data_IF_625179420311
#
_entry.id   IF_625179420311
#
_cell.length_a   1.000
_cell.length_b   1.000
_cell.length_c   1.000
_cell.angle_alpha   90.00
_cell.angle_beta   90.00
_cell.angle_gamma   90.00
#
_symmetry.space_group_name_H-M   'P 1'
#
loop_
_entity.id
_entity.type
_entity.pdbx_description
1 polymer ?
#
# COMPACT_ATOMS: atom_id res chain seq x y z
N UNK A 1 1.69 10.04 9.74
CA UNK A 1 2.12 8.22 9.91
C UNK A 1 2.48 8.40 8.63
N UNK A 2 3.88 7.58 7.85
CA UNK A 2 4.19 7.29 6.22
C UNK A 2 3.37 6.79 5.31
N UNK A 3 2.88 7.26 4.27
CA UNK A 3 1.99 6.81 3.64
C UNK A 3 2.36 5.27 2.89
N UNK A 4 3.61 5.60 2.09
CA UNK A 4 4.19 4.46 1.40
C UNK A 4 4.43 3.34 2.22
N UNK A 5 5.13 3.64 3.96
CA UNK A 5 4.89 2.69 4.86
C UNK A 5 3.72 1.65 4.92
N UNK A 6 2.51 2.49 5.21
CA UNK A 6 1.39 2.06 5.44
C UNK A 6 0.94 1.36 4.12
N UNK A 7 1.60 1.53 3.06
CA UNK A 7 0.61 0.74 1.79
C UNK A 7 1.72 -0.50 1.92
N UNK A 8 2.38 -0.68 2.10
CA UNK A 8 3.41 -2.03 2.21
C UNK A 8 3.25 -3.05 3.88
N UNK A 9 2.46 -2.59 3.95
CA UNK A 9 1.99 -2.91 5.55
C UNK A 9 0.62 -3.63 5.43
N UNK A 10 -0.21 -2.89 4.86
CA UNK A 10 -1.32 -3.52 4.35
C UNK A 10 -0.92 -4.63 3.08
N UNK A 11 -0.05 -4.41 1.67
CA UNK A 11 0.43 -6.16 1.25
C UNK A 11 0.93 -6.78 2.08
N UNK A 12 1.58 -6.69 2.82
CA UNK A 12 2.26 -7.27 3.32
C UNK A 12 1.35 -8.62 4.97
N UNK A 13 0.59 -7.70 4.96
CA UNK A 13 -0.61 -8.17 5.74
C UNK A 13 -1.51 -9.29 5.31
N UNK A 14 -2.03 -9.20 3.52
CA UNK A 14 -2.51 -9.70 2.71
C UNK A 14 -1.50 -10.67 2.13
N UNK A 15 -0.58 -10.61 2.33
CA UNK A 15 0.37 -11.70 1.88
C UNK A 15 0.31 -13.03 2.91
N UNK A 16 -0.04 -12.23 4.15
CA UNK A 16 0.23 -13.41 5.06
C UNK A 16 -1.19 -14.11 5.27
N UNK A 17 -2.24 -13.53 4.30
CA UNK A 17 -3.81 -14.18 4.32
C UNK A 17 -3.78 -15.70 3.98
N UNK A 18 -4.28 -16.48 4.38
CA UNK A 18 -4.62 -17.78 4.35
C UNK A 18 -5.64 -18.60 5.03
N UNK A 19 -6.58 -19.60 4.89
CA UNK A 19 -7.63 -19.84 5.44
C UNK A 19 -6.77 -21.26 6.33
N UNK A 20 -5.88 -21.70 6.20
CA UNK A 20 -4.95 -22.53 7.49
C UNK A 20 -3.47 -21.86 7.53
N UNK A 21 -2.84 -22.07 8.77
CA UNK A 21 -1.33 -22.51 9.41
C UNK A 21 -0.76 -21.14 8.85
N UNK A 22 -1.12 -19.60 9.12
CA UNK A 22 -0.83 -18.93 8.71
C UNK A 22 -1.11 -17.44 9.83
N UNK A 23 -0.20 -16.56 9.98
CA UNK A 23 -0.31 -15.21 10.55
C UNK A 23 -1.19 -14.50 10.29
N UNK A 24 -1.99 -15.00 9.27
CA UNK A 24 -3.96 -14.03 8.86
C UNK A 24 -4.67 -14.94 8.46
N UNK A 25 -5.80 -14.96 8.88
CA UNK A 25 -6.88 -15.74 8.30
C UNK A 25 -8.01 -14.76 7.56
N UNK A 26 -7.76 -13.58 7.06
CA UNK A 26 -9.34 -12.53 6.61
C UNK A 26 -10.12 -13.00 6.78
N UNK A 27 -11.01 -11.95 7.53
CA UNK A 27 -12.57 -12.52 7.11
C UNK A 27 -13.54 -11.38 7.51
N UNK A 28 -14.12 -10.93 6.11
CA UNK A 28 -15.40 -9.89 6.47
C UNK A 28 -16.40 -10.71 5.72
N UNK A 29 -17.54 -10.23 6.37
CA UNK A 29 -18.81 -10.31 6.26
C UNK A 29 -18.98 -12.18 5.54
N UNK A 30 -18.69 -13.14 6.41
CA UNK A 30 -18.54 -14.39 6.63
C UNK A 30 -17.56 -15.18 5.57
N UNK A 31 -16.69 -13.92 4.52
CA UNK A 31 -16.32 -14.55 3.29
C UNK A 31 -14.69 -14.25 3.75
N UNK A 32 -13.95 -14.91 2.73
CA UNK A 32 -12.89 -14.57 2.99
C UNK A 32 -11.82 -13.62 1.68
N UNK A 33 -10.47 -13.20 2.45
CA UNK A 33 -9.70 -11.66 1.95
C UNK A 33 -8.53 -12.43 1.87
N UNK A 34 -7.69 -13.40 0.37
CA UNK A 34 -6.92 -13.93 0.37
C UNK A 34 -5.86 -13.65 -0.64
N UNK A 35 -4.69 -13.84 -0.32
CA UNK A 35 -3.38 -13.90 -1.40
C UNK A 35 -3.61 -14.49 -2.76
N UNK A 36 -3.76 -15.91 -2.30
CA UNK A 36 -4.36 -16.72 -3.56
C UNK A 36 -4.99 -16.33 -4.35
N UNK A 37 -6.41 -15.65 -3.70
CA UNK A 37 -6.91 -15.39 -5.02
C UNK A 37 -6.04 -14.50 -5.63
N UNK A 38 -5.63 -13.31 -5.60
CA UNK A 38 -3.97 -12.81 -6.49
C UNK A 38 -3.47 -13.41 -7.27
N UNK A 39 -3.20 -14.32 -6.79
CA UNK A 39 -1.64 -14.99 -6.97
C UNK A 39 -2.37 -16.03 -8.07
N UNK A 40 -3.64 -16.62 -8.20
CA UNK A 40 -4.24 -17.23 -9.05
C UNK A 40 -4.64 -16.50 -10.54
N UNK A 41 -5.18 -15.59 -10.16
CA UNK A 41 -5.63 -14.48 -11.34
C UNK A 41 -4.12 -14.11 -11.90
N UNK A 42 -2.85 -14.31 -11.64
CA UNK A 42 -2.16 -13.71 -11.81
C UNK A 42 -1.64 -14.59 -12.85
N UNK A 43 -1.49 -15.77 -12.49
CA UNK A 43 -1.12 -17.25 -12.80
C UNK A 43 -1.73 -17.81 -14.25
N UNK A 44 -3.42 -17.40 -13.60
CA UNK A 44 -3.94 -17.51 -15.09
C UNK A 44 -4.13 -17.13 -16.76
N UNK A 45 -4.20 -15.40 -16.39
CA UNK A 45 -3.48 -14.62 -16.62
C UNK A 45 -2.16 -15.17 -17.50
N UNK A 46 -1.30 -15.16 -16.83
CA UNK A 46 -0.23 -15.64 -17.64
C UNK A 46 -0.20 -17.03 -18.12
N UNK A 47 -0.72 -17.75 -18.13
CA UNK A 47 -1.01 -19.36 -18.75
C UNK A 47 -1.88 -19.48 -20.12
N UNK A 48 -2.78 -18.39 -20.07
CA UNK A 48 -4.15 -18.76 -21.00
C UNK A 48 -4.47 -17.76 -21.49
N UNK A 49 -3.78 -16.13 -21.28
CA UNK A 49 -4.39 -14.93 -21.83
C UNK A 49 -3.58 -15.06 -23.46
N UNK A 50 -3.74 -14.77 -24.53
CA UNK A 50 -3.28 -14.62 -25.84
C UNK A 50 -2.18 -13.04 -25.83
N UNK A 51 -2.71 -12.33 -25.03
CA UNK A 51 -1.81 -10.80 -24.75
C UNK A 51 -2.59 -10.88 -23.34
N UNK A 52 -1.75 -10.59 -22.74
CA UNK A 52 -2.27 -11.33 -20.82
C UNK A 52 -2.42 -9.29 -20.52
N UNK A 53 -3.49 -9.55 -19.89
CA UNK A 53 -3.92 -8.08 -19.09
C UNK A 53 -2.96 -7.77 -18.28
N UNK A 54 -2.07 -8.64 -17.66
CA UNK A 54 -1.01 -8.33 -16.77
C UNK A 54 0.14 -6.67 -17.59
N UNK A 55 -0.34 -5.56 -17.33
CA UNK A 55 0.77 -4.63 -17.56
C UNK A 55 1.63 -5.34 -17.32
N UNK A 56 2.81 -4.53 -18.04
CA UNK A 56 4.13 -4.65 -18.11
C UNK A 56 5.39 -4.70 -16.73
N UNK A 57 3.74 -4.19 -15.74
CA UNK A 57 4.25 -3.60 -14.55
C UNK A 57 3.89 -4.90 -12.82
N UNK A 58 3.36 -5.76 -13.19
CA UNK A 58 2.89 -6.76 -12.29
C UNK A 58 3.48 -8.11 -13.08
N UNK A 59 4.15 -8.10 -12.07
CA UNK A 59 5.47 -9.29 -12.37
C UNK A 59 5.53 -10.23 -11.18
N UNK A 60 6.22 -11.63 -11.34
CA UNK A 60 6.40 -12.74 -10.45
C UNK A 60 7.24 -12.13 -9.14
N UNK A 61 8.02 -10.98 -9.46
CA UNK A 61 8.34 -10.58 -8.34
C UNK A 61 7.71 -9.83 -7.40
N UNK A 62 6.37 -9.31 -7.62
CA UNK A 62 5.24 -9.02 -7.02
C UNK A 62 4.82 -10.36 -6.22
N UNK A 63 4.92 -11.52 -6.16
CA UNK A 63 4.22 -12.40 -5.65
C UNK A 63 5.36 -13.54 -5.08
N UNK A 64 6.61 -13.46 -5.53
CA UNK A 64 7.64 -14.22 -4.51
C UNK A 64 8.42 -13.22 -3.86
N UNK A 65 8.00 -12.64 -3.02
CA UNK A 65 8.65 -12.12 -1.63
C UNK A 65 9.93 -12.60 -0.68
N UNK A 66 10.69 -11.78 -1.43
CA UNK A 66 11.86 -12.18 -0.08
C UNK A 66 11.77 -10.95 1.03
N UNK A 67 12.68 -11.30 1.88
CA UNK A 67 12.44 -9.91 3.29
C UNK A 67 13.03 -8.85 2.21
N UNK A 68 13.86 -8.59 1.21
CA UNK A 68 14.19 -7.50 0.35
C UNK A 68 13.11 -6.65 -0.25
N UNK A 69 12.47 -7.73 -0.63
CA UNK A 69 11.32 -7.08 -1.92
C UNK A 69 10.28 -6.86 -0.96
N UNK A 70 9.79 -7.19 -0.23
CA UNK A 70 8.53 -6.92 1.08
C UNK A 70 8.89 -5.29 1.49
N UNK A 71 10.27 -4.96 1.57
CA UNK A 71 10.15 -3.34 1.50
C UNK A 71 10.36 -2.69 0.03
N UNK A 72 10.43 -2.85 -0.87
CA UNK A 72 10.46 -2.13 -1.87
C UNK A 72 8.72 -1.77 -1.76
N UNK A 73 8.54 -0.13 -1.85
CA UNK A 73 7.16 0.85 -1.94
C UNK A 73 6.25 0.23 -3.33
N UNK A 74 6.98 0.58 -4.77
CA UNK A 74 6.53 0.21 -5.56
C UNK A 74 5.96 -1.07 -5.85
N UNK A 75 6.51 -2.22 -5.81
CA UNK A 75 5.78 -3.61 -5.76
C UNK A 75 4.35 -3.53 -4.83
N UNK A 76 4.62 -2.93 -3.54
CA UNK A 76 3.21 -2.55 -2.84
C UNK A 76 2.08 -1.75 -3.73
N UNK A 77 2.50 -1.43 -4.06
CA UNK A 77 1.64 -0.06 -4.47
C UNK A 77 0.80 -0.30 -5.96
N UNK A 78 1.93 -1.20 -6.81
CA UNK A 78 1.53 -1.92 -8.42
C UNK A 78 0.33 -2.86 -8.28
N UNK A 79 0.83 -3.59 -6.71
CA UNK A 79 -0.63 -4.91 -6.05
C UNK A 79 -1.80 -4.19 -5.88
N UNK A 80 -1.77 -2.91 -5.58
CA UNK A 80 -3.16 -2.43 -5.74
C UNK A 80 -3.63 -1.64 -6.81
N UNK A 81 -2.92 -1.96 -7.76
CA UNK A 81 -3.17 -0.64 -8.81
C UNK A 81 -4.40 -0.84 -9.77
N UNK A 82 -5.33 -0.17 -10.63
CA UNK A 82 -6.27 -1.09 -11.56
C UNK A 82 -5.82 -2.13 -12.20
N UNK A 83 -4.67 -2.51 -12.59
CA UNK A 83 -4.56 -3.53 -13.44
C UNK A 83 -4.86 -4.91 -12.64
N UNK A 84 -3.99 -4.64 -11.40
CA UNK A 84 -4.42 -5.82 -10.58
C UNK A 84 -6.27 -6.37 -10.20
N UNK A 85 -6.90 -5.13 -9.87
CA UNK A 85 -8.16 -5.01 -9.56
C UNK A 85 -9.00 -5.73 -11.40
N UNK A 86 -8.56 -5.22 -12.33
CA UNK A 86 -9.13 -5.38 -13.65
C UNK A 86 -8.73 -7.07 -14.11
N UNK A 87 -7.43 -7.89 -13.67
CA UNK A 87 -7.40 -9.04 -13.50
C UNK A 87 -7.86 -9.52 -12.35
N UNK A 88 -8.11 -9.21 -11.62
CA UNK A 88 -8.92 -10.54 -10.32
C UNK A 88 -10.57 -10.10 -11.04
N UNK A 89 -11.28 -9.39 -11.81
CA UNK A 89 -12.16 -9.37 -11.87
C UNK A 89 -12.44 -10.38 -13.35
N UNK A 90 -11.65 -10.08 -14.32
CA UNK A 90 -11.26 -11.39 -15.15
C UNK A 90 -11.24 -12.70 -14.90
N UNK A 91 -10.57 -12.93 -14.07
CA UNK A 91 -10.19 -13.99 -13.33
C UNK A 91 -11.55 -14.75 -12.07
N UNK A 92 -12.33 -13.89 -11.85
CA UNK A 92 -13.47 -14.29 -10.84
C UNK A 92 -14.20 -14.47 -11.83
N UNK A 93 -14.77 -13.86 -12.96
CA UNK A 93 -15.81 -14.14 -13.93
C UNK A 93 -15.40 -15.51 -14.86
N UNK A 94 -14.66 -15.75 -15.02
CA UNK A 94 -13.99 -17.43 -14.95
C UNK A 94 -14.17 -18.79 -14.11
N UNK A 95 -14.07 -17.96 -13.04
CA UNK A 95 -14.18 -19.03 -11.95
C UNK A 95 -15.95 -19.06 -11.35
N UNK A 96 -16.50 -17.73 -11.44
CA UNK A 96 -18.19 -18.15 -11.81
C UNK A 96 -18.56 -19.39 -12.55
N UNK A 97 -17.92 -19.38 -13.39
CA UNK A 97 -18.54 -20.45 -14.59
C UNK A 97 -17.96 -22.28 -13.84
N UNK A 98 -17.02 -21.87 -13.19
CA UNK A 98 -16.43 -23.11 -12.56
C UNK A 98 -16.96 -23.57 -11.37
N UNK A 99 -18.39 -22.77 -10.49
CA UNK A 99 -18.34 -22.80 -9.49
C UNK A 99 -17.41 -22.72 -7.98
N UNK A 100 -16.69 -21.59 -8.70
CA UNK A 100 -15.30 -21.31 -7.80
C UNK A 100 -15.93 -20.54 -6.68
N UNK A 101 -15.11 -20.18 -5.79
CA UNK A 101 -15.45 -18.66 -4.45
C UNK A 101 -15.25 -17.18 -5.23
N UNK A 102 -16.56 -17.27 -6.06
CA UNK A 102 -16.57 -15.97 -6.49
C UNK A 102 -16.65 -14.66 -5.29
N UNK A 103 -17.76 -14.84 -4.53
CA UNK A 103 -17.98 -14.15 -3.62
C UNK A 103 -16.77 -13.36 -2.70
N UNK A 104 -15.67 -14.42 -2.36
CA UNK A 104 -14.85 -14.29 -1.34
C UNK A 104 -13.40 -13.51 -2.25
N UNK A 105 -13.79 -13.89 -3.53
CA UNK A 105 -12.92 -12.88 -5.04
C UNK A 105 -13.39 -11.58 -5.00
N UNK A 106 -14.87 -11.56 -4.89
CA UNK A 106 -15.35 -9.99 -4.78
C UNK A 106 -15.31 -9.43 -3.50
N UNK A 107 -14.91 -10.11 -2.40
CA UNK A 107 -14.39 -9.10 -1.31
C UNK A 107 -13.08 -9.07 -1.23
N UNK A 108 -12.15 -9.95 -1.71
CA UNK A 108 -10.76 -9.26 -2.12
C UNK A 108 -10.89 -8.21 -2.97
N UNK A 109 -11.33 -8.00 -3.85
CA UNK A 109 -11.30 -6.96 -5.04
C UNK A 109 -11.86 -5.50 -4.44
N UNK A 110 -12.86 -5.98 -3.28
CA UNK A 110 -13.15 -4.58 -2.55
C UNK A 110 -12.10 -3.98 -1.92
N UNK A 111 -11.08 -5.01 -1.15
CA UNK A 111 -9.92 -4.42 -0.68
C UNK A 111 -9.05 -3.70 -0.96
N UNK A 112 -8.76 -4.61 -2.41
CA UNK A 112 -7.51 -4.14 -3.09
C UNK A 112 -8.18 -2.55 -3.97
N UNK A 113 -9.70 -2.18 -4.01
CA UNK A 113 -10.19 -1.15 -4.39
C UNK A 113 -10.13 0.17 -3.25
N UNK A 114 -10.14 -0.53 -2.33
CA UNK A 114 -9.86 0.72 -0.89
C UNK A 114 -8.35 0.98 -0.48
N UNK A 115 -7.60 -0.05 -0.90
CA UNK A 115 -6.39 -0.06 -0.95
C UNK A 115 -5.91 1.23 -1.76
N UNK A 116 -6.21 1.11 -3.17
CA UNK A 116 -5.62 1.82 -4.16
C UNK A 116 -5.73 3.13 -4.50
N UNK A 117 -7.27 3.81 -3.21
CA UNK A 117 -7.75 4.93 -3.22
C UNK A 117 -6.55 5.49 -2.29
N UNK A 118 -6.15 4.77 -1.07
CA UNK A 118 -4.23 5.50 -0.82
C UNK A 118 -3.67 5.68 -1.18
N UNK A 119 -2.93 4.27 -2.11
CA UNK A 119 -1.89 4.61 -3.54
C UNK A 119 -2.28 6.14 -4.53
N UNK A 120 -3.62 6.22 -4.78
CA UNK A 120 -3.57 7.24 -6.28
C UNK A 120 -3.65 8.30 -5.03
N UNK A 121 -3.87 8.40 -3.76
CA UNK A 121 -4.26 9.67 -3.24
C UNK A 121 -2.52 10.04 -2.37
N UNK A 122 -2.10 9.26 -2.17
CA UNK A 122 -0.51 9.79 -1.48
C UNK A 122 0.35 9.61 -2.08
N UNK A 123 0.12 9.23 -3.78
CA UNK A 123 1.05 9.14 -5.19
C UNK A 123 0.49 10.40 -5.69
N UNK A 124 -0.51 11.27 -5.24
CA UNK A 124 -1.00 12.25 -6.26
C UNK A 124 -0.12 13.59 -5.95
N UNK A 125 0.43 14.05 -7.22
CA UNK A 125 1.12 15.63 -7.49
C UNK A 125 0.76 16.52 -7.35
N UNK A 126 -0.69 16.80 -7.84
CA UNK A 126 -2.07 17.50 -8.14
C UNK A 126 -2.15 18.13 -6.63
N UNK A 127 -2.20 19.57 -6.39
CA UNK A 127 -2.34 19.94 -4.88
C UNK A 127 -3.74 20.01 -4.59
N UNK A 128 -4.45 19.77 -3.06
CA UNK A 128 -5.65 19.73 -2.58
C UNK A 128 -5.96 21.15 -1.77
N UNK A 129 -6.57 22.03 -2.24
CA UNK A 129 -6.94 23.39 -2.07
C UNK A 129 -8.08 23.60 -1.38
N UNK A 130 -9.03 22.33 -0.70
CA UNK A 130 -10.05 22.96 -0.34
C UNK A 130 -10.75 21.48 0.43
N UNK A 131 -11.54 21.35 1.39
CA UNK A 131 -11.73 20.24 2.28
C UNK A 131 -12.77 19.54 1.35
N UNK A 132 -13.38 19.75 0.29
CA UNK A 132 -14.89 19.23 -0.47
C UNK A 132 -13.75 18.69 -1.35
N UNK A 133 -12.64 18.51 -1.83
CA UNK A 133 -11.79 17.60 -2.77
C UNK A 133 -12.77 16.52 -2.87
N UNK A 134 -12.77 15.48 -4.26
CA UNK A 134 -13.07 14.53 -4.38
C UNK A 134 -11.81 13.41 -3.58
N UNK A 135 -10.42 13.52 -3.65
CA UNK A 135 -10.26 12.81 -3.02
C UNK A 135 -9.80 12.57 -1.83
N UNK A 136 -10.22 13.84 -1.04
CA UNK A 136 -10.67 13.72 -0.01
C UNK A 136 -11.75 12.95 0.61
N UNK A 137 -12.83 12.80 0.05
CA UNK A 137 -14.19 12.21 -0.07
C UNK A 137 -13.88 10.81 -0.02
N UNK A 138 -13.27 9.90 -1.08
CA UNK A 138 -13.00 9.41 -1.42
C UNK A 138 -11.66 8.28 -0.08
N UNK A 139 -10.95 9.08 0.07
CA UNK A 139 -10.41 8.66 1.23
C UNK A 139 -10.95 8.35 2.47
N UNK A 140 -11.84 8.92 2.68
CA UNK A 140 -12.85 8.93 3.87
C UNK A 140 -13.97 7.55 3.57
N UNK A 141 -14.34 7.16 2.28
CA UNK A 141 -14.83 6.15 1.93
C UNK A 141 -13.91 4.85 1.88
N UNK A 142 -12.67 4.69 1.80
CA UNK A 142 -11.60 4.07 1.47
C UNK A 142 -11.45 3.26 3.30
N UNK A 143 -11.33 4.81 4.27
CA UNK A 143 -10.55 4.40 5.67
C UNK A 143 -12.32 3.94 6.09
N UNK A 144 -13.22 4.43 5.33
CA UNK A 144 -15.01 3.84 6.58
C UNK A 144 -14.97 2.03 5.76
N UNK A 145 -14.55 1.95 4.80
CA UNK A 145 -14.57 0.21 4.39
C UNK A 145 -13.47 -0.21 5.45
N UNK A 146 -12.49 0.00 6.22
CA UNK A 146 -11.63 -0.82 6.55
C UNK A 146 -12.25 -0.34 8.10
N UNK A 147 -13.10 0.50 8.21
CA UNK A 147 -13.98 0.69 10.16
C UNK A 147 -15.10 -0.45 9.80
N UNK A 148 -15.73 -0.44 8.43
CA UNK A 148 -17.03 -1.68 8.96
C UNK A 148 -16.75 -2.89 8.74
N UNK A 149 -15.35 -3.39 8.33
CA UNK A 149 -14.44 -4.74 8.53
C UNK A 149 -14.19 -4.93 9.55
N UNK A 150 -13.85 -4.08 10.62
CA UNK A 150 -13.45 -3.88 11.75
C UNK A 150 -14.55 -4.35 12.96
N UNK A 151 -15.64 -3.15 12.48
CA UNK A 151 -17.01 -3.87 13.29
C UNK A 151 -17.65 -5.20 12.84
N UNK A 152 -17.42 -5.86 11.62
CA UNK A 152 -17.85 -6.97 11.19
C UNK A 152 -17.11 -8.05 12.36
N UNK A 153 -16.17 -8.15 12.62
CA UNK A 153 -15.11 -8.81 12.98
C UNK A 153 -14.77 -8.85 14.08
N UNK A 154 -15.17 -7.87 14.96
CA UNK A 154 -15.72 -7.37 16.68
C UNK A 154 -17.17 -8.08 16.94
N UNK A 155 -18.30 -7.87 16.16
CA UNK A 155 -19.45 -8.63 15.77
C UNK A 155 -19.49 -9.98 15.93
N UNK A 156 -18.35 -10.48 15.38
CA UNK A 156 -18.30 -11.86 14.42
C UNK A 156 -17.96 -12.82 16.03
N UNK A 157 -18.76 -13.93 15.76
CA UNK A 157 -18.09 -14.98 16.97
C UNK A 157 -16.90 -15.49 16.92
N UNK A 158 -16.31 -15.17 17.27
CA UNK A 158 -14.36 -15.95 17.45
C UNK A 158 -14.65 -16.86 18.64
N UNK A 159 -14.00 -18.10 18.69
CA UNK A 159 -13.87 -18.87 19.68
C UNK A 159 -12.22 -18.28 20.96
N UNK A 160 -11.32 -17.40 19.86
CA UNK A 160 -10.32 -17.02 20.87
C UNK A 160 -9.83 -15.84 20.41
N UNK A 161 -9.33 -14.78 20.99
CA UNK A 161 -8.97 -13.17 20.38
C UNK A 161 -7.53 -13.38 19.61
N UNK A 162 -7.27 -14.40 19.48
CA UNK A 162 -6.10 -14.59 18.48
C UNK A 162 -6.53 -15.54 17.44
N UNK A 163 -7.90 -15.96 16.93
CA UNK A 163 -8.21 -16.42 15.94
C UNK A 163 -9.20 -14.46 15.18
N UNK A 164 -9.72 -13.99 15.88
CA UNK A 164 -10.44 -12.92 16.09
C UNK A 164 -9.58 -11.56 15.21
N UNK A 165 -7.95 -11.77 15.94
CA UNK A 165 -7.32 -10.49 15.76
C UNK A 165 -5.94 -11.25 14.22
N UNK A 166 -6.33 -12.42 13.83
CA UNK A 166 -6.13 -12.89 12.34
C UNK A 166 -7.06 -12.50 11.61
N UNK A 167 -8.41 -12.53 11.87
CA UNK A 167 -9.46 -12.24 10.57
C UNK A 167 -9.46 -10.68 10.20
N UNK A 168 -8.46 -9.97 10.75
CA UNK A 168 -8.30 -8.10 10.70
C UNK A 168 -6.74 -7.93 10.22
N UNK A 169 -6.95 -7.22 9.61
CA UNK A 169 -5.36 -6.27 9.74
C UNK A 169 -4.63 -6.18 10.89
N UNK A 170 -3.54 -6.32 10.94
CA UNK A 170 -2.83 -5.75 12.53
C UNK A 170 -3.27 -4.37 13.25
N UNK A 171 -3.68 -4.53 14.07
CA UNK A 171 -4.28 -3.11 15.55
C UNK A 171 -3.24 -1.87 15.26
N UNK A 172 -1.40 -2.11 15.05
CA UNK A 172 -0.87 -1.20 15.04
C UNK A 172 -1.21 -0.83 13.46
N UNK A 173 -1.54 -1.46 12.32
CA UNK A 173 -1.65 -0.83 10.72
C UNK A 173 -2.90 -0.59 11.07
N UNK A 174 -3.76 -1.07 11.59
CA UNK A 174 -5.35 -0.07 11.67
C UNK A 174 -5.26 1.49 12.46
N UNK A 175 -4.77 1.49 13.33
CA UNK A 175 -4.21 2.77 14.02
C UNK A 175 -3.64 3.76 13.27
N UNK A 176 -2.58 3.20 12.42
CA UNK A 176 -1.27 3.53 11.52
C UNK A 176 -2.75 3.77 10.22
N UNK A 177 -3.55 3.71 9.88
CA UNK A 177 -4.42 3.85 8.54
C UNK A 177 -5.35 5.18 9.26
N UNK A 178 -6.05 4.63 10.10
CA UNK A 178 -6.73 6.05 11.18
C UNK A 178 -6.22 7.33 10.90
N UNK A 179 -4.72 7.22 12.01
CA UNK A 179 -3.92 8.24 12.07
C UNK A 179 -3.52 8.89 10.36
N UNK A 180 -3.25 8.39 9.83
CA UNK A 180 -3.14 8.70 8.19
C UNK A 180 -3.97 9.81 7.45
N UNK A 181 -5.43 8.70 7.54
CA UNK A 181 -6.21 9.61 7.58
C UNK A 181 -6.66 10.68 7.54
N UNK A 182 -7.31 11.17 9.04
CA UNK A 182 -7.44 11.42 9.88
C UNK A 182 -6.22 12.58 9.91
N UNK A 183 -4.92 12.63 10.20
CA UNK A 183 -3.81 13.55 10.33
C UNK A 183 -3.66 14.19 9.08
N UNK A 184 -3.80 13.41 7.43
CA UNK A 184 -3.70 14.40 6.49
C UNK A 184 -4.94 15.35 6.03
N UNK A 185 -6.33 15.04 6.77
CA UNK A 185 -7.52 15.68 6.54
C UNK A 185 -7.28 17.32 7.18
N UNK A 186 -6.65 16.82 8.41
CA UNK A 186 -6.55 17.79 9.86
C UNK A 186 -6.00 19.11 9.45
N UNK A 187 -4.52 17.96 8.31
CA UNK A 187 -3.58 18.95 7.71
C UNK A 187 -3.93 19.89 6.50
N UNK A 188 -4.67 19.32 5.73
CA UNK A 188 -5.41 20.51 4.70
C UNK A 188 -6.52 21.17 5.25
N UNK A 189 -7.44 20.86 6.34
CA UNK A 189 -8.05 21.81 6.63
C UNK A 189 -7.51 23.33 7.50
N UNK A 190 -6.15 22.35 8.03
CA UNK A 190 -5.11 23.85 8.90
C UNK A 190 -4.99 24.76 7.36
N UNK A 191 -4.15 24.10 6.89
CA UNK A 191 -3.27 24.62 5.50
C UNK A 191 -4.40 25.36 4.94
N UNK A 192 -5.47 24.90 4.31
CA UNK A 192 -6.70 25.85 3.60
C UNK A 192 -7.25 26.75 4.35
N UNK A 193 -7.42 26.90 5.85
CA UNK A 193 -7.92 27.90 6.52
C UNK A 193 -6.92 29.32 6.90
N UNK A 194 -5.65 28.50 7.34
CA UNK A 194 -4.60 29.37 7.74
C UNK A 194 -3.81 30.07 6.74
N UNK A 195 -3.94 29.39 5.32
CA UNK A 195 -2.94 29.99 3.88
C UNK A 195 -4.16 29.52 2.93
N UNK A 196 -4.69 30.46 2.60
CA UNK A 196 -6.06 30.35 2.08
C UNK A 196 -5.55 30.84 0.51
N UNK A 197 -5.55 29.83 -0.35
CA UNK A 197 -5.11 29.43 -1.87
C UNK A 197 -3.84 29.07 -1.66
N UNK A 198 -3.26 28.46 -0.68
CA UNK A 198 -2.37 27.04 -1.01
C UNK A 198 -3.32 25.88 -0.86
N UNK A 199 -2.28 25.10 -1.82
CA UNK A 199 -2.37 23.77 -2.30
C UNK A 199 -1.46 22.82 -1.36
N UNK A 200 -2.35 21.38 -0.88
CA UNK A 200 -1.30 20.26 -0.07
C UNK A 200 -1.55 19.76 -1.04
N UNK A 201 0.33 19.33 -1.25
CA UNK A 201 0.63 18.30 -2.34
C UNK A 201 0.73 16.73 -1.47
N UNK A 202 -0.23 15.49 -1.96
CA UNK A 202 -0.11 14.50 -1.05
C UNK A 202 0.80 14.06 -1.30
N UNK A 203 1.64 13.54 -2.41
CA UNK A 203 2.97 12.84 -2.71
C UNK A 203 4.00 13.77 -1.89
N UNK A 204 3.81 15.11 -1.39
CA UNK A 204 4.70 15.61 -0.21
C UNK A 204 4.72 15.33 1.77
N UNK A 205 3.74 14.47 1.42
CA UNK A 205 3.48 14.39 2.94
C UNK A 205 4.22 12.98 3.49
N UNK A 206 5.38 12.22 2.81
CA UNK A 206 5.34 11.24 3.20
C UNK A 206 7.24 11.58 3.85
N UNK A 207 7.94 10.90 4.12
CA UNK A 207 9.59 10.38 4.37
C UNK A 207 10.67 10.05 3.02
N UNK A 208 9.75 9.91 1.92
CA UNK A 208 10.81 9.30 0.64
C UNK A 208 11.81 10.18 0.53
N UNK A 209 11.93 11.71 0.31
CA UNK A 209 12.82 12.55 0.94
C UNK A 209 13.86 12.05 1.68
N UNK A 210 13.26 11.97 2.55
CA UNK A 210 14.21 11.73 3.98
C UNK A 210 14.96 10.18 3.84
N UNK A 211 14.22 9.28 3.09
CA UNK A 211 14.91 8.06 3.12
C UNK A 211 16.14 8.29 1.52
N UNK A 212 15.70 8.62 0.84
CA UNK A 212 16.56 9.40 -0.70
C UNK A 212 17.76 10.00 0.20
N UNK A 213 17.79 11.00 1.42
CA UNK A 213 19.02 10.96 1.53
C UNK A 213 19.58 9.93 1.92
N UNK A 214 19.19 9.44 3.10
CA UNK A 214 20.08 8.00 3.28
C UNK A 214 20.44 7.39 2.37
N UNK A 215 20.04 6.83 1.25
CA UNK A 215 20.29 6.16 -0.02
C UNK A 215 21.69 7.23 -0.35
N UNK A 216 21.42 8.43 -0.62
CA UNK A 216 22.71 9.62 -1.11
C UNK A 216 24.14 9.19 -0.09
N UNK A 217 23.57 9.38 1.18
CA UNK A 217 24.76 8.91 2.36
C UNK A 217 25.19 7.78 2.15
N UNK A 218 24.61 6.69 1.97
CA UNK A 218 25.17 4.87 1.93
C UNK A 218 25.94 4.95 0.87
N UNK A 219 25.62 5.34 -0.74
CA UNK A 219 26.13 5.61 -1.55
C UNK A 219 27.79 6.56 -1.77
N UNK A 220 27.31 7.52 -0.76
CA UNK A 220 29.15 8.24 -0.75
C UNK A 220 29.96 7.18 -0.62
N UNK A 221 30.79 7.50 -0.98
CA UNK A 221 32.39 6.82 -0.71
C UNK A 221 32.31 5.24 -0.82
N UNK A 222 31.85 5.18 -2.41
CA UNK A 222 31.82 3.84 -3.13
C UNK A 222 30.62 2.81 -2.64
N UNK A 223 29.79 3.10 -2.53
CA UNK A 223 28.52 2.24 -1.91
C UNK A 223 28.94 1.93 -0.51
N UNK A 224 29.71 2.74 1.06
CA UNK A 224 29.11 2.49 2.12
C UNK A 224 27.78 2.30 2.48
N UNK A 225 27.16 0.40 2.78
CA UNK A 225 25.77 0.15 2.71
C UNK A 225 25.83 0.71 4.58
N UNK A 226 26.88 0.42 5.16
CA UNK A 226 26.82 0.86 6.73
C UNK A 226 27.79 1.30 7.62
N UNK A 227 27.42 3.11 7.09
CA UNK A 227 28.64 4.36 7.34
C UNK A 227 28.48 4.21 8.72
N UNK A 228 29.34 4.13 9.66
CA UNK A 228 29.63 4.70 11.14
C UNK A 228 29.50 5.50 11.00
N UNK A 229 29.02 6.50 12.48
CA UNK A 229 28.65 7.76 13.06
C UNK A 229 29.35 8.50 12.28
N UNK A 230 30.82 8.59 12.57
CA UNK A 230 32.28 8.88 12.23
C UNK A 230 32.27 9.74 10.63
N UNK A 231 31.79 8.72 9.68
CA UNK A 231 31.01 8.73 8.53
C UNK A 231 30.47 9.75 8.14
N UNK A 232 29.27 9.50 8.64
CA UNK A 232 28.02 9.70 8.52
C UNK A 232 28.45 11.45 8.55
N UNK A 233 28.76 12.43 9.34
CA UNK A 233 28.80 13.27 9.51
C UNK A 233 29.10 14.00 8.50
N UNK A 234 30.28 13.77 8.04
CA UNK A 234 31.54 14.11 6.65
C UNK A 234 30.45 13.93 6.07
N UNK A 235 29.58 12.71 4.94
CA UNK A 235 28.47 12.30 4.36
C UNK A 235 27.62 13.31 3.97
N UNK A 236 26.84 13.68 5.16
CA UNK A 236 25.32 14.49 6.01
C UNK A 236 26.18 15.77 5.40
N UNK A 237 27.29 16.72 5.69
CA UNK A 237 27.97 17.55 5.11
C UNK A 237 28.27 18.08 3.50
N UNK A 238 29.12 16.70 3.00
CA UNK A 238 28.99 16.48 1.86
C UNK A 238 27.67 16.72 1.08
N UNK A 239 26.93 16.03 1.57
CA UNK A 239 25.36 16.27 0.74
C UNK A 239 24.73 17.69 0.64
N UNK A 240 24.29 18.58 1.74
CA UNK A 240 24.15 20.21 2.37
C UNK A 240 24.90 20.44 0.93
N UNK A 241 25.98 20.34 1.09
CA UNK A 241 27.38 21.48 0.61
C UNK A 241 27.10 21.84 -1.31
N UNK A 242 27.27 19.93 -1.58
CA UNK A 242 27.16 19.69 -2.77
C UNK A 242 26.19 19.31 -3.87
N UNK A 243 25.08 19.48 -3.39
CA UNK A 243 23.45 19.74 -4.05
C UNK A 243 22.74 18.31 -5.20
N UNK A 244 24.45 17.46 -5.14
CA UNK A 244 23.73 16.95 -6.62
C UNK A 244 24.49 15.29 -6.68
N UNK A 245 23.84 14.79 -5.69
CA UNK A 245 23.79 13.28 -5.54
C UNK A 245 22.33 12.86 -5.92
N UNK A 246 22.19 11.99 -7.68
CA UNK A 246 21.51 10.96 -8.22
C UNK A 246 21.51 9.87 -7.30
N UNK A 247 20.34 9.21 -6.61
CA UNK A 247 20.53 8.14 -6.23
C UNK A 247 19.71 7.13 -7.80
N UNK A 248 20.48 6.12 -8.03
CA UNK A 248 19.71 5.50 -9.13
C UNK A 248 18.31 4.55 -9.25
N UNK A 249 18.16 4.48 -7.95
CA UNK A 249 17.71 3.43 -7.05
C UNK A 249 16.19 3.96 -6.02
N UNK A 250 16.27 5.47 -6.02
CA UNK A 250 16.12 6.21 -4.72
C UNK A 250 14.09 5.80 -4.73
N UNK A 251 13.29 5.68 -3.92
CA UNK A 251 11.98 5.84 -4.29
C UNK A 251 11.41 7.05 -4.36
N UNK A 252 12.02 7.78 -4.67
CA UNK A 252 11.41 9.38 -5.07
C UNK A 252 11.98 9.19 -6.88
N UNK A 253 12.65 8.09 -7.34
CA UNK A 253 13.16 8.49 -8.64
C UNK A 253 12.00 8.46 -10.09
N UNK A 254 10.47 8.27 -9.20
CA UNK A 254 9.78 8.93 -10.82
C UNK A 254 9.62 10.70 -10.47
N UNK A 255 10.13 11.02 -11.90
CA UNK A 255 9.64 12.27 -12.25
C UNK A 255 8.94 11.50 -13.31
#
# INVERSE_FOLDING_TARGET
>A
MDPPHNIKKLRNNLEKSSLTGTARSFKFNGKHILWSHLKEAYLHDKTNARAPVTSCKIKDSHFQLTPAKRMRNHLAADIFSDDMVELLDNYQEFKRDQKGDADSMALTREYLTAANLFVKTFANTKPIRTMGDPRLVQLDGALQWFLDWREDVMESEYQTAKERNKAYISDKLHFDLCSMVLGYKSYVHTMTTQFPGMGLVSASTNQDALENMFGCIRASYGSNTNPTVLQYGPSVNGYIHCRSFKVRNGNASRK
#
